data_IF_809914878964
#
_entry.id   IF_809914878964
#
_cell.length_a   1.000
_cell.length_b   1.000
_cell.length_c   1.000
_cell.angle_alpha   90.00
_cell.angle_beta   90.00
_cell.angle_gamma   90.00
#
_symmetry.space_group_name_H-M   'P 1'
#
loop_
_entity.id
_entity.type
_entity.pdbx_description
1 polymer ?
#
# COMPACT_ATOMS: atom_id res chain seq x y z
N UNK A 1 18.03 4.21 -10.21
CA UNK A 1 18.89 4.64 -9.05
C UNK A 1 17.14 4.25 -8.12
N UNK A 2 17.14 3.38 -7.05
CA UNK A 2 15.71 3.02 -6.29
C UNK A 2 16.12 3.28 -4.97
N UNK A 3 16.83 4.05 -4.53
CA UNK A 3 17.03 4.36 -3.69
C UNK A 3 16.15 4.83 -2.20
N UNK A 4 14.89 5.35 -2.41
CA UNK A 4 13.57 5.72 -1.70
C UNK A 4 12.70 4.32 -1.01
N UNK A 5 12.69 3.19 -1.69
CA UNK A 5 12.21 2.27 -1.92
C UNK A 5 13.21 1.22 -1.08
N UNK A 6 14.74 1.38 -0.99
CA UNK A 6 15.61 0.85 -0.20
C UNK A 6 15.53 1.10 1.14
N UNK A 7 15.44 2.28 1.23
CA UNK A 7 15.25 2.94 2.80
C UNK A 7 13.84 2.24 3.52
N UNK A 8 12.39 2.05 2.70
CA UNK A 8 11.16 1.68 3.04
C UNK A 8 11.72 0.04 3.68
N UNK A 9 12.32 -0.41 2.78
CA UNK A 9 12.49 -1.65 3.10
C UNK A 9 13.56 -2.06 3.99
N UNK A 10 13.99 -1.46 4.30
CA UNK A 10 15.50 -1.48 5.43
C UNK A 10 14.57 -1.21 6.93
N UNK A 11 13.38 0.31 6.73
CA UNK A 11 12.47 0.63 8.02
C UNK A 11 11.81 -0.64 7.98
N UNK A 12 11.53 -1.29 7.21
CA UNK A 12 10.29 -2.22 7.14
C UNK A 12 10.69 -3.81 8.01
N UNK A 13 11.90 -4.31 7.84
CA UNK A 13 12.63 -5.11 8.67
C UNK A 13 12.49 -4.87 9.74
N UNK A 14 12.94 -3.46 10.43
CA UNK A 14 12.92 -3.13 11.99
C UNK A 14 12.06 -2.46 12.71
N UNK A 15 10.38 -2.17 11.62
CA UNK A 15 9.10 -2.37 11.41
C UNK A 15 8.57 -3.61 11.93
N UNK A 16 8.91 -4.62 11.28
CA UNK A 16 8.70 -5.97 11.81
C UNK A 16 9.57 -6.42 13.07
N UNK A 17 10.01 -5.92 13.46
CA UNK A 17 11.12 -6.17 15.17
C UNK A 17 9.98 -5.74 16.00
N UNK A 18 9.22 -4.33 15.58
CA UNK A 18 8.51 -3.31 16.48
C UNK A 18 7.37 -4.50 16.54
N UNK A 19 6.82 -4.98 15.74
CA UNK A 19 5.58 -6.21 15.83
C UNK A 19 5.23 -6.97 16.11
N UNK A 20 6.85 -7.98 16.08
CA UNK A 20 6.85 -9.07 15.86
C UNK A 20 6.76 -9.45 17.56
N UNK A 21 6.53 -8.78 19.02
CA UNK A 21 6.15 -9.25 20.00
C UNK A 21 4.99 -9.52 20.30
N UNK A 22 4.03 -8.99 19.82
CA UNK A 22 2.29 -9.03 19.66
C UNK A 22 2.20 -10.18 18.71
N UNK A 23 3.12 -10.63 18.25
CA UNK A 23 2.94 -11.89 17.44
C UNK A 23 3.02 -12.92 18.54
N UNK A 24 4.44 -12.77 18.71
CA UNK A 24 5.18 -14.05 19.55
C UNK A 24 4.40 -14.47 20.83
N UNK A 25 3.96 -13.41 21.41
CA UNK A 25 3.26 -13.30 22.75
C UNK A 25 1.59 -14.02 22.50
N UNK A 26 0.92 -13.54 21.10
CA UNK A 26 -0.06 -14.44 20.73
C UNK A 26 0.29 -16.28 20.84
N UNK A 27 1.57 -16.25 19.73
CA UNK A 27 1.69 -17.72 19.72
C UNK A 27 2.06 -18.43 21.14
N UNK A 28 2.81 -17.76 21.81
CA UNK A 28 3.49 -18.83 23.14
C UNK A 28 1.44 -18.78 24.05
N UNK A 29 0.80 -18.08 23.44
CA UNK A 29 -0.27 -18.23 24.70
C UNK A 29 -1.17 -19.46 23.80
N UNK A 30 -1.17 -19.83 22.23
CA UNK A 30 -1.93 -20.39 22.16
C UNK A 30 -1.49 -21.73 22.41
N UNK A 31 -0.12 -21.94 22.16
CA UNK A 31 0.90 -23.13 22.01
C UNK A 31 0.89 -23.26 23.82
N UNK A 32 0.91 -22.57 24.52
CA UNK A 32 1.30 -23.11 25.93
C UNK A 32 -0.43 -23.47 26.04
N UNK A 33 -1.45 -23.34 25.47
CA UNK A 33 -2.82 -23.68 26.18
C UNK A 33 -2.99 -24.80 25.16
N UNK A 34 -2.25 -25.14 23.84
CA UNK A 34 -2.51 -26.59 23.23
C UNK A 34 -2.43 -27.79 24.07
N UNK A 35 -1.16 -27.70 25.10
CA UNK A 35 -1.50 -29.14 25.74
C UNK A 35 -0.62 -30.14 25.11
N UNK A 36 0.41 -29.66 24.27
CA UNK A 36 1.80 -30.15 24.08
C UNK A 36 2.61 -31.15 24.38
N UNK A 37 2.19 -31.46 25.55
CA UNK A 37 3.03 -32.01 26.75
C UNK A 37 2.70 -33.30 26.67
N UNK A 38 2.04 -33.85 26.45
CA UNK A 38 1.11 -35.19 26.23
C UNK A 38 1.75 -36.14 24.78
N UNK A 39 2.14 -35.00 23.84
CA UNK A 39 3.07 -36.04 22.68
C UNK A 39 4.65 -36.09 22.72
N UNK A 40 5.08 -35.55 23.83
CA UNK A 40 6.69 -35.85 24.01
C UNK A 40 6.67 -36.50 25.71
N UNK A 41 5.69 -36.43 26.25
CA UNK A 41 6.01 -37.31 27.80
C UNK A 41 5.60 -38.94 27.38
N UNK A 42 5.67 -39.33 26.17
CA UNK A 42 4.82 -40.84 25.40
C UNK A 42 5.83 -42.08 26.23
N UNK A 43 6.74 -41.99 26.92
CA UNK A 43 7.89 -42.80 27.08
C UNK A 43 8.74 -42.41 28.09
N UNK A 44 8.81 -41.51 28.58
CA UNK A 44 10.07 -41.13 29.72
C UNK A 44 9.18 -40.34 30.89
N UNK A 45 9.05 -41.82 31.78
CA UNK A 45 8.03 -40.93 33.24
C UNK A 45 8.60 -39.93 34.18
N UNK A 46 9.85 -40.29 34.05
CA UNK A 46 11.11 -39.28 35.11
C UNK A 46 10.91 -37.84 34.62
N UNK A 47 10.68 -37.52 33.09
CA UNK A 47 10.48 -35.99 32.78
C UNK A 47 9.48 -35.25 32.64
N UNK A 48 8.61 -35.85 33.01
CA UNK A 48 6.82 -35.35 33.33
C UNK A 48 6.43 -35.08 34.35
N UNK A 49 7.18 -35.90 35.58
CA UNK A 49 6.82 -35.94 37.22
C UNK A 49 7.48 -34.46 37.48
N UNK A 50 6.57 -34.12 38.40
CA UNK A 50 6.99 -32.78 39.38
C UNK A 50 7.17 -31.66 38.36
N UNK A 51 5.98 -30.86 37.72
CA UNK A 51 6.01 -29.43 38.24
C UNK A 51 6.27 -29.04 36.47
N UNK A 52 7.35 -29.80 35.87
CA UNK A 52 8.23 -29.41 34.28
C UNK A 52 7.16 -28.89 33.44
N UNK A 53 5.95 -29.52 33.40
CA UNK A 53 5.11 -29.70 32.24
C UNK A 53 4.83 -28.28 31.70
N UNK A 54 4.24 -27.38 31.95
CA UNK A 54 4.52 -25.67 32.03
C UNK A 54 5.45 -25.14 31.42
N UNK A 55 6.79 -25.85 31.69
CA UNK A 55 7.79 -25.40 31.42
C UNK A 55 8.49 -25.78 29.77
N UNK A 56 8.34 -26.53 29.61
CA UNK A 56 8.14 -27.58 28.25
C UNK A 56 7.52 -27.13 27.16
N UNK A 57 6.42 -26.69 27.82
CA UNK A 57 4.99 -26.19 27.01
C UNK A 57 5.40 -24.41 26.10
N UNK A 58 6.39 -24.13 27.44
CA UNK A 58 6.76 -22.47 27.36
C UNK A 58 7.77 -22.49 26.44
N UNK A 59 8.56 -23.55 26.78
CA UNK A 59 10.36 -23.81 25.54
C UNK A 59 9.75 -24.28 24.31
N UNK A 60 9.10 -25.03 24.14
CA UNK A 60 8.19 -25.31 22.60
C UNK A 60 7.65 -23.80 21.93
N UNK A 61 6.92 -23.26 22.75
CA UNK A 61 6.36 -22.21 22.62
C UNK A 61 7.43 -20.42 21.80
N UNK A 62 8.20 -20.51 22.84
CA UNK A 62 9.47 -19.68 22.14
C UNK A 62 10.00 -20.49 20.94
N UNK A 63 10.04 -21.32 20.68
CA UNK A 63 10.80 -22.45 19.37
C UNK A 63 10.03 -22.14 18.35
N UNK A 64 8.81 -22.37 18.53
CA UNK A 64 7.70 -21.98 17.52
C UNK A 64 7.25 -20.61 17.44
N UNK A 65 7.32 -19.53 18.47
CA UNK A 65 7.60 -18.23 18.03
C UNK A 65 8.99 -17.65 17.27
N UNK A 66 9.55 -18.37 17.48
CA UNK A 66 11.33 -17.88 17.17
C UNK A 66 10.65 -18.12 15.14
N UNK A 67 10.17 -18.89 14.90
CA UNK A 67 9.78 -19.06 13.51
C UNK A 67 9.46 -17.66 12.69
N UNK A 68 8.60 -16.94 13.61
CA UNK A 68 8.64 -15.64 12.88
C UNK A 68 9.51 -15.06 12.78
N UNK A 69 10.72 -14.83 13.37
CA UNK A 69 11.76 -14.36 12.80
C UNK A 69 12.22 -14.63 11.44
N UNK A 70 12.13 -15.76 10.26
CA UNK A 70 12.38 -16.18 9.77
C UNK A 70 11.70 -15.24 8.53
N UNK A 71 10.87 -14.40 8.53
CA UNK A 71 10.44 -13.83 7.86
C UNK A 71 11.32 -12.48 7.66
N UNK A 72 12.21 -12.17 8.37
CA UNK A 72 13.74 -11.68 7.72
C UNK A 72 14.49 -12.00 6.57
N UNK A 73 14.05 -13.00 6.45
CA UNK A 73 15.21 -13.64 5.53
C UNK A 73 15.07 -12.92 4.33
N UNK A 74 13.61 -12.64 4.20
CA UNK A 74 13.36 -12.17 2.87
C UNK A 74 14.01 -10.55 2.69
N UNK A 75 14.60 -9.72 3.90
CA UNK A 75 15.61 -8.51 3.75
C UNK A 75 16.90 -8.80 3.43
N UNK A 76 17.31 -10.10 4.78
CA UNK A 76 18.57 -10.74 4.73
C UNK A 76 19.18 -11.16 2.93
N UNK A 77 18.18 -11.90 2.45
CA UNK A 77 18.39 -12.22 1.10
C UNK A 77 18.10 -11.59 -0.04
N UNK A 78 17.97 -10.04 0.38
CA UNK A 78 17.74 -9.61 -0.80
C UNK A 78 19.03 -8.75 -1.76
N UNK A 79 18.87 -9.28 -3.31
CA UNK A 79 19.80 -9.32 -4.55
C UNK A 79 19.75 -7.90 -4.41
N UNK A 80 19.05 -6.82 -4.86
CA UNK A 80 19.33 -5.73 -5.39
C UNK A 80 19.38 -4.40 -4.78
N UNK A 81 19.53 -4.66 -3.18
CA UNK A 81 20.22 -3.50 -2.50
C UNK A 81 21.37 -3.92 -1.25
N UNK A 82 22.36 -3.73 -1.49
CA UNK A 82 23.10 -4.29 -0.37
C UNK A 82 23.02 -3.40 1.36
N UNK A 83 22.51 -2.59 1.16
CA UNK A 83 21.77 -1.80 2.31
C UNK A 83 20.78 -2.19 2.64
N UNK A 84 19.76 -2.71 2.53
CA UNK A 84 18.77 -3.30 2.58
C UNK A 84 19.36 -4.77 3.16
N UNK A 85 19.95 -5.20 2.56
CA UNK A 85 21.36 -6.43 3.30
C UNK A 85 21.21 -6.25 4.93
N UNK A 86 22.22 -5.41 4.98
CA UNK A 86 23.20 -4.68 5.91
C UNK A 86 22.06 -5.06 7.14
N UNK A 87 20.82 -4.25 6.57
CA UNK A 87 19.91 -3.51 7.68
C UNK A 87 19.33 -4.84 8.29
N UNK A 88 18.92 -5.67 7.32
CA UNK A 88 18.07 -7.17 7.72
C UNK A 88 18.91 -8.03 8.18
N UNK A 89 19.96 -7.81 8.03
CA UNK A 89 21.18 -9.27 8.47
C UNK A 89 21.24 -8.54 10.68
N UNK A 90 21.19 -7.09 10.54
CA UNK A 90 21.16 -6.70 11.63
C UNK A 90 19.87 -6.56 12.32
N UNK A 91 18.62 -6.83 11.73
CA UNK A 91 17.57 -7.45 11.95
C UNK A 91 17.07 -8.59 12.34
N UNK A 92 17.63 -9.22 12.25
CA UNK A 92 17.89 -10.99 12.08
C UNK A 92 18.28 -11.44 13.63
N UNK A 93 19.51 -10.73 13.69
CA UNK A 93 20.10 -10.70 14.61
C UNK A 93 20.15 -10.28 16.17
N UNK A 94 19.02 -9.00 15.87
CA UNK A 94 18.66 -8.80 17.33
C UNK A 94 17.21 -9.63 17.42
N UNK A 95 16.58 -10.30 16.84
CA UNK A 95 15.74 -11.21 16.75
C UNK A 95 16.36 -12.83 17.35
N UNK A 96 17.60 -13.29 17.12
CA UNK A 96 18.49 -13.98 17.83
C UNK A 96 18.53 -13.90 19.14
N UNK A 97 19.29 -12.48 19.26
CA UNK A 97 19.73 -12.59 20.54
C UNK A 97 18.21 -12.35 21.63
N UNK A 98 17.47 -11.73 21.18
CA UNK A 98 15.89 -11.88 21.78
C UNK A 98 15.18 -13.47 22.00
N UNK A 99 15.37 -13.66 21.18
CA UNK A 99 15.10 -15.64 21.14
C UNK A 99 16.25 -16.28 22.50
N UNK A 100 17.53 -15.80 22.15
CA UNK A 100 18.39 -16.51 22.92
C UNK A 100 18.09 -15.76 24.39
N UNK A 101 17.71 -14.75 24.53
CA UNK A 101 17.26 -14.30 25.84
C UNK A 101 15.80 -14.98 26.74
N UNK A 102 14.46 -15.17 25.64
CA UNK A 102 13.68 -15.94 26.05
C UNK A 102 13.72 -17.18 26.66
N UNK A 103 15.14 -18.23 25.64
CA UNK A 103 15.30 -19.54 25.47
C UNK A 103 16.03 -19.44 27.40
N UNK A 104 16.97 -18.55 27.47
CA UNK A 104 17.83 -18.50 28.64
C UNK A 104 17.31 -18.78 29.98
N UNK A 105 16.38 -17.61 29.68
CA UNK A 105 15.20 -17.50 30.70
C UNK A 105 14.40 -18.35 31.65
N UNK A 106 13.99 -19.30 30.55
CA UNK A 106 13.04 -20.73 30.39
C UNK A 106 13.98 -21.72 31.22
N UNK A 107 15.59 -21.84 30.54
CA UNK A 107 16.19 -22.67 30.52
C UNK A 107 16.64 -22.38 32.41
N UNK A 108 16.75 -21.72 32.77
CA UNK A 108 17.78 -20.86 33.73
C UNK A 108 16.19 -21.08 35.31
N UNK A 109 14.89 -20.55 34.69
CA UNK A 109 13.74 -20.83 35.30
C UNK A 109 13.78 -22.21 35.70
N UNK A 110 14.03 -23.53 34.54
CA UNK A 110 14.08 -24.95 35.05
C UNK A 110 15.42 -25.21 35.86
N UNK A 111 16.16 -24.95 35.72
CA UNK A 111 17.55 -25.53 36.83
C UNK A 111 17.77 -24.67 37.81
N UNK A 112 17.05 -23.60 38.27
CA UNK A 112 16.67 -22.97 39.50
C UNK A 112 15.85 -23.81 40.62
N UNK A 113 14.79 -24.37 39.76
CA UNK A 113 13.50 -24.77 40.60
C UNK A 113 12.60 -23.87 40.43
N UNK A 114 12.60 -22.57 40.27
CA UNK A 114 12.09 -21.39 40.81
C UNK A 114 10.65 -21.17 40.20
N UNK A 115 9.72 -21.49 39.85
CA UNK A 115 8.54 -22.24 38.84
C UNK A 115 7.91 -20.63 38.39
N UNK A 116 8.81 -20.50 37.69
CA UNK A 116 8.40 -19.22 37.39
C UNK A 116 9.21 -17.62 37.84
N UNK A 117 9.31 -17.64 39.08
CA UNK A 117 9.90 -16.82 39.50
C UNK A 117 10.71 -16.17 38.70
N UNK A 118 11.46 -16.37 38.09
CA UNK A 118 12.78 -15.52 36.97
C UNK A 118 11.64 -15.08 36.04
N UNK A 119 11.09 -15.33 35.41
CA UNK A 119 10.16 -15.11 34.62
C UNK A 119 9.98 -13.58 34.64
N UNK A 120 9.49 -13.22 35.39
CA UNK A 120 9.16 -11.26 35.89
C UNK A 120 10.42 -10.90 35.15
N UNK A 121 11.78 -11.15 35.38
CA UNK A 121 13.14 -10.12 35.24
C UNK A 121 13.15 -10.96 33.81
N UNK A 122 13.34 -11.73 33.23
CA UNK A 122 13.39 -11.85 32.12
C UNK A 122 12.62 -11.54 30.95
N UNK A 123 11.24 -11.01 31.67
CA UNK A 123 10.25 -10.09 30.68
C UNK A 123 10.66 -9.18 30.71
N UNK A 124 11.32 -8.46 31.78
CA UNK A 124 11.47 -6.83 32.17
C UNK A 124 12.96 -6.99 31.13
N UNK A 125 13.81 -7.51 31.27
CA UNK A 125 15.31 -7.80 30.07
C UNK A 125 14.77 -7.69 28.59
N UNK A 126 13.65 -8.55 28.44
CA UNK A 126 12.93 -8.47 27.48
C UNK A 126 12.45 -7.01 26.37
N UNK A 127 11.65 -6.56 27.05
CA UNK A 127 11.44 -5.49 27.06
C UNK A 127 11.80 -3.94 26.87
N UNK A 128 13.08 -3.74 27.32
CA UNK A 128 13.84 -3.38 27.43
C UNK A 128 15.12 -3.39 26.46
N UNK A 129 15.21 -4.40 25.82
CA UNK A 129 16.17 -4.98 24.64
C UNK A 129 15.42 -4.82 23.46
N UNK A 130 13.43 -4.76 23.48
CA UNK A 130 13.04 -4.91 22.81
C UNK A 130 12.66 -3.45 22.02
N UNK A 131 13.03 -2.44 22.95
CA UNK A 131 12.31 -0.88 22.94
C UNK A 131 13.99 -0.66 22.44
N UNK A 132 15.08 -1.03 23.12
CA UNK A 132 16.43 -0.47 23.08
C UNK A 132 16.94 -0.88 21.42
N UNK A 133 16.35 -2.18 20.91
CA UNK A 133 17.16 -2.66 19.79
C UNK A 133 16.32 -2.01 18.50
N UNK A 134 15.27 -2.15 18.72
CA UNK A 134 14.67 -1.38 17.53
C UNK A 134 14.75 0.66 17.21
N UNK A 135 14.73 0.68 18.32
CA UNK A 135 15.30 2.43 18.35
C UNK A 135 16.23 2.37 17.85
N UNK A 136 17.37 1.96 18.28
CA UNK A 136 18.93 2.38 17.66
C UNK A 136 19.28 1.71 16.16
N UNK A 137 18.17 0.61 16.02
CA UNK A 137 18.24 0.38 14.52
C UNK A 137 17.65 1.50 13.68
N UNK A 138 16.57 1.90 14.07
CA UNK A 138 16.03 3.06 13.24
C UNK A 138 17.12 4.52 13.13
N UNK A 139 17.43 5.00 14.21
CA UNK A 139 18.22 5.89 14.44
C UNK A 139 19.73 5.31 13.75
N UNK A 140 20.21 4.05 13.56
CA UNK A 140 21.23 3.98 12.87
C UNK A 140 20.92 3.88 11.14
N UNK A 141 19.76 3.58 10.42
CA UNK A 141 19.16 4.04 9.22
C UNK A 141 19.41 5.80 9.12
N UNK A 142 18.96 6.07 10.34
CA UNK A 142 18.66 7.94 10.03
C UNK A 142 19.80 8.55 9.94
N UNK A 143 20.95 8.06 11.25
CA UNK A 143 22.00 8.59 10.79
C UNK A 143 22.90 8.42 9.34
N UNK A 144 22.85 7.19 9.10
CA UNK A 144 23.88 6.76 7.41
C UNK A 144 22.82 7.60 6.82
N UNK A 145 21.53 7.63 6.54
CA UNK A 145 21.36 8.23 5.94
C UNK A 145 21.36 9.98 5.93
N UNK A 146 21.86 10.33 6.97
CA UNK A 146 22.37 11.88 7.01
C UNK A 146 23.54 12.40 6.50
N UNK A 147 24.76 11.35 6.83
CA UNK A 147 25.67 11.09 6.73
C UNK A 147 26.01 11.12 5.03
N UNK A 148 25.39 10.76 4.11
CA UNK A 148 25.51 10.50 3.13
C UNK A 148 24.68 12.07 2.13
N UNK A 149 25.55 12.92 1.91
CA UNK A 149 25.27 14.30 0.99
C UNK A 149 24.34 13.91 0.07
N UNK A 150 24.63 12.53 -0.92
CA UNK A 150 23.22 12.81 -2.12
C UNK A 150 22.16 12.31 -1.55
N UNK A 151 21.95 11.58 -0.77
CA UNK A 151 20.13 11.28 0.30
C UNK A 151 19.90 12.41 0.91
N UNK A 152 20.57 12.94 1.82
CA UNK A 152 20.11 14.03 2.75
C UNK A 152 19.57 15.10 1.48
N UNK A 153 19.57 15.28 0.81
CA UNK A 153 19.16 16.52 -0.23
C UNK A 153 18.07 16.26 -1.09
N UNK A 154 17.74 14.95 -1.08
CA UNK A 154 15.73 14.32 -1.44
C UNK A 154 15.35 13.99 -0.18
N UNK A 155 15.97 14.25 0.92
CA UNK A 155 15.38 13.41 2.36
C UNK A 155 14.26 15.04 3.13
N UNK A 156 15.24 16.05 2.65
CA UNK A 156 14.51 17.39 2.82
C UNK A 156 13.30 17.58 1.82
N UNK A 157 13.37 17.15 0.58
CA UNK A 157 12.25 17.71 -0.03
C UNK A 157 11.53 16.51 0.40
N UNK A 158 11.65 14.84 0.82
CA UNK A 158 10.31 14.24 1.58
C UNK A 158 9.91 14.95 2.60
N UNK A 159 11.00 15.45 3.49
CA UNK A 159 10.38 15.33 4.55
C UNK A 159 9.28 16.35 4.66
N UNK A 160 9.58 17.65 3.94
CA UNK A 160 8.37 18.91 3.32
C UNK A 160 7.44 18.27 2.82
N UNK A 161 7.09 17.52 1.97
CA UNK A 161 6.02 16.21 1.22
C UNK A 161 5.27 15.39 2.59
N UNK A 162 5.93 15.01 3.03
CA UNK A 162 5.81 13.99 3.81
C UNK A 162 4.68 14.77 5.45
N UNK A 163 5.81 15.65 5.76
CA UNK A 163 5.18 16.75 6.84
C UNK A 163 3.98 17.40 6.09
N UNK A 164 3.66 17.83 5.29
CA UNK A 164 2.45 18.69 4.27
C UNK A 164 1.65 17.72 4.45
N UNK A 165 1.19 16.14 4.27
CA UNK A 165 0.16 15.09 4.47
C UNK A 165 -0.09 14.96 5.79
N UNK A 166 0.79 15.16 7.13
CA UNK A 166 0.35 14.91 8.12
C UNK A 166 0.06 16.09 9.18
N UNK A 167 -0.01 17.17 8.42
CA UNK A 167 -0.37 18.50 9.14
C UNK A 167 -1.61 18.64 8.90
N UNK A 168 -2.28 17.98 7.66
CA UNK A 168 -3.81 17.89 7.03
C UNK A 168 -4.61 17.40 7.92
N UNK A 169 -4.42 16.25 8.72
CA UNK A 169 -5.63 15.75 9.67
C UNK A 169 -5.49 15.85 11.33
N UNK A 170 -5.26 17.43 11.20
CA UNK A 170 -5.86 17.91 12.99
C UNK A 170 -6.37 19.10 12.96
N UNK A 171 -7.78 19.36 12.98
CA UNK A 171 -8.41 20.13 13.24
C UNK A 171 -8.39 21.69 13.37
N UNK A 172 -9.61 21.65 12.36
CA UNK A 172 -10.03 23.41 12.39
C UNK A 172 -9.93 24.77 12.78
N UNK A 173 -9.19 25.41 12.74
CA UNK A 173 -10.05 27.09 13.25
C UNK A 173 -8.94 28.22 12.31
N UNK A 174 -10.18 28.97 11.97
CA UNK A 174 -9.62 30.44 11.98
C UNK A 174 -8.83 30.82 11.04
N UNK A 175 -9.31 31.31 9.71
CA UNK A 175 -9.15 32.66 9.61
C UNK A 175 -7.83 33.14 8.83
N UNK A 176 -7.62 33.74 7.25
CA UNK A 176 -7.11 34.83 6.46
C UNK A 176 -6.05 34.39 6.11
N UNK A 177 -5.60 34.76 4.77
CA UNK A 177 -4.84 35.85 3.78
C UNK A 177 -3.63 35.64 3.53
N UNK A 178 -3.15 35.23 2.22
CA UNK A 178 -2.59 35.79 1.19
C UNK A 178 -1.91 34.91 0.59
N UNK A 179 -1.91 34.88 -1.02
CA UNK A 179 -1.17 34.80 -2.10
C UNK A 179 -0.03 34.83 -1.99
N UNK A 180 0.69 34.00 -2.30
CA UNK A 180 2.25 34.28 -3.28
C UNK A 180 2.58 32.98 -3.73
N UNK A 181 2.44 32.64 -5.44
CA UNK A 181 2.72 32.18 -6.54
C UNK A 181 5.09 31.71 -6.55
N UNK A 182 4.52 30.75 -6.78
CA UNK A 182 5.66 29.87 -7.85
C UNK A 182 6.72 28.93 -7.45
N UNK A 183 6.76 27.96 -7.84
CA UNK A 183 8.03 27.41 -7.60
C UNK A 183 8.25 25.85 -8.54
N UNK A 184 7.85 25.93 -9.82
CA UNK A 184 7.85 24.95 -10.81
C UNK A 184 9.54 24.19 -10.70
N UNK A 185 9.29 22.75 -10.59
CA UNK A 185 10.18 21.44 -11.30
C UNK A 185 9.80 20.29 -11.37
N UNK A 186 9.77 20.15 -12.67
CA UNK A 186 9.72 18.65 -13.56
C UNK A 186 10.93 18.01 -13.08
N UNK A 187 10.41 16.43 -12.99
CA UNK A 187 11.24 15.18 -13.57
C UNK A 187 10.85 14.18 -13.18
N UNK A 188 10.02 13.23 -13.02
CA UNK A 188 10.11 11.71 -14.14
C UNK A 188 10.76 10.48 -13.93
N UNK A 189 10.13 9.68 -13.73
CA UNK A 189 10.65 8.34 -14.20
C UNK A 189 9.96 7.09 -14.26
N UNK A 190 9.88 6.59 -15.42
CA UNK A 190 9.59 5.22 -15.88
C UNK A 190 7.63 4.66 -16.42
N UNK A 191 7.77 5.98 -17.89
CA UNK A 191 6.86 5.13 -18.61
C UNK A 191 7.27 4.73 -19.71
N UNK A 192 7.54 3.36 -20.16
CA UNK A 192 7.50 2.89 -21.21
C UNK A 192 7.18 3.33 -22.27
N UNK A 193 8.67 3.76 -22.82
CA UNK A 193 8.38 3.92 -24.49
C UNK A 193 7.15 4.33 -25.31
N UNK A 194 6.61 5.60 -24.41
CA UNK A 194 5.47 6.54 -25.15
C UNK A 194 6.24 7.36 -25.72
N UNK A 195 5.10 7.74 -26.79
CA UNK A 195 5.66 8.90 -28.00
C UNK A 195 5.73 9.91 -27.45
N UNK A 196 6.53 11.03 -27.31
CA UNK A 196 6.54 12.49 -26.38
C UNK A 196 5.37 13.02 -26.54
N UNK A 197 4.07 13.32 -27.87
CA UNK A 197 3.44 13.53 -27.72
C UNK A 197 2.34 12.76 -27.17
N UNK A 198 2.36 11.90 -26.58
CA UNK A 198 1.54 10.87 -25.72
C UNK A 198 1.44 11.27 -24.44
N UNK A 199 2.92 11.20 -24.33
CA UNK A 199 3.11 11.79 -22.70
C UNK A 199 2.66 13.28 -22.70
N UNK A 200 3.16 14.27 -23.59
CA UNK A 200 2.25 15.36 -23.07
C UNK A 200 0.84 15.53 -23.05
N UNK A 201 0.23 14.53 -23.70
CA UNK A 201 -1.43 14.31 -23.68
C UNK A 201 -1.67 14.10 -22.18
N UNK A 202 -0.95 13.27 -21.87
CA UNK A 202 -1.31 12.44 -20.49
C UNK A 202 -0.50 13.42 -19.27
N UNK A 203 -0.21 14.41 -19.47
CA UNK A 203 0.33 15.05 -18.32
C UNK A 203 -0.98 16.42 -18.34
N UNK A 204 -1.22 16.63 -19.73
CA UNK A 204 -2.53 18.00 -19.96
C UNK A 204 -3.37 17.09 -19.35
N UNK A 205 -4.14 16.36 -19.56
CA UNK A 205 -5.09 15.10 -19.04
C UNK A 205 -4.94 15.16 -17.22
N UNK A 206 -3.72 14.86 -17.07
CA UNK A 206 -3.55 14.98 -15.21
C UNK A 206 -3.44 16.54 -14.71
N UNK A 207 -2.64 17.33 -15.37
CA UNK A 207 -2.84 18.81 -14.84
C UNK A 207 -4.45 19.07 -14.87
N UNK A 208 -5.35 18.59 -16.01
CA UNK A 208 -6.80 19.21 -15.92
C UNK A 208 -7.36 18.31 -14.53
N UNK A 209 -7.71 17.13 -14.15
CA UNK A 209 -7.46 16.38 -13.46
C UNK A 209 -7.31 17.01 -11.87
N UNK A 210 -6.74 17.88 -11.85
CA UNK A 210 -6.17 18.30 -10.52
C UNK A 210 -6.60 19.65 -10.40
N UNK A 211 -7.27 20.20 -11.15
CA UNK A 211 -7.59 21.52 -11.48
C UNK A 211 -8.55 21.92 -10.73
N UNK A 212 -8.80 22.86 -9.51
CA UNK A 212 -9.54 23.38 -8.27
C UNK A 212 -11.13 23.28 -9.36
N UNK A 213 -11.14 23.52 -10.71
CA UNK A 213 -12.86 23.84 -11.33
C UNK A 213 -12.96 22.52 -11.94
N UNK A 214 -14.50 22.60 -11.83
CA UNK A 214 -15.04 21.54 -11.51
C UNK A 214 -15.28 21.15 -13.27
N UNK A 215 -14.96 22.44 -14.14
CA UNK A 215 -15.46 22.37 -15.42
C UNK A 215 -14.26 21.67 -16.38
N UNK A 216 -12.89 22.09 -15.57
CA UNK A 216 -11.56 21.02 -16.13
C UNK A 216 -11.42 20.40 -15.97
N UNK A 217 -11.70 19.67 -14.76
CA UNK A 217 -11.81 18.26 -14.17
C UNK A 217 -12.86 17.68 -15.34
N UNK A 218 -14.04 18.05 -15.61
CA UNK A 218 -15.06 17.10 -16.69
C UNK A 218 -14.91 17.63 -17.71
N UNK A 219 -13.68 17.99 -18.24
CA UNK A 219 -13.15 18.18 -19.60
C UNK A 219 -11.79 17.21 -19.67
N UNK A 220 -11.25 17.30 -18.72
CA UNK A 220 -10.12 16.49 -18.43
C UNK A 220 -11.01 14.77 -18.23
N UNK A 221 -12.34 14.09 -17.77
CA UNK A 221 -12.49 13.04 -17.76
C UNK A 221 -12.75 12.53 -19.04
N UNK A 222 -13.07 14.02 -20.10
CA UNK A 222 -13.84 13.78 -21.33
C UNK A 222 -13.02 13.58 -22.55
N UNK A 223 -11.68 13.89 -22.23
CA UNK A 223 -10.46 13.63 -23.08
C UNK A 223 -9.72 12.00 -22.81
N UNK A 224 -10.00 11.37 -21.74
CA UNK A 224 -9.52 10.29 -21.15
C UNK A 224 -10.44 9.12 -22.04
N UNK A 225 -12.38 9.70 -22.66
CA UNK A 225 -12.74 8.86 -23.40
C UNK A 225 -12.29 8.66 -24.89
N UNK A 226 -11.53 9.78 -25.44
CA UNK A 226 -11.30 10.04 -26.51
C UNK A 226 -9.75 9.69 -26.87
N UNK A 227 -8.83 8.64 -26.02
CA UNK A 227 -7.80 8.23 -25.63
C UNK A 227 -7.61 6.76 -25.57
N UNK A 228 -7.07 5.50 -26.37
CA UNK A 228 -6.60 4.21 -25.88
C UNK A 228 -5.92 3.87 -24.89
N UNK A 229 -5.33 5.25 -24.43
CA UNK A 229 -3.95 4.81 -23.13
C UNK A 229 -4.38 5.77 -22.13
N UNK A 230 -3.71 4.81 -21.07
CA UNK A 230 -3.45 5.67 -19.78
C UNK A 230 -2.26 6.17 -18.97
N UNK A 231 -1.96 6.03 -17.63
CA UNK A 231 -0.78 6.54 -16.89
C UNK A 231 -1.78 5.84 -15.28
N UNK A 232 -0.81 5.12 -14.57
CA UNK A 232 -1.01 4.79 -13.45
C UNK A 232 -1.55 6.16 -12.42
N UNK A 233 -0.91 7.18 -12.77
CA UNK A 233 -0.92 8.57 -12.30
C UNK A 233 -2.33 8.76 -12.49
N UNK A 234 -3.14 9.13 -13.74
CA UNK A 234 -4.21 9.40 -14.01
C UNK A 234 -5.50 8.33 -13.33
N UNK A 235 -5.08 7.18 -13.14
CA UNK A 235 -6.48 6.22 -12.22
C UNK A 235 -6.31 6.33 -11.29
N UNK A 236 -5.11 6.72 -10.57
CA UNK A 236 -4.97 6.82 -9.05
C UNK A 236 -5.68 8.45 -8.62
N UNK A 237 -5.48 9.82 -9.54
CA UNK A 237 -6.11 10.90 -9.71
C UNK A 237 -7.93 10.52 -9.67
N UNK A 238 -8.41 9.47 -10.83
CA UNK A 238 -9.74 9.31 -11.17
C UNK A 238 -10.24 8.20 -9.27
N UNK A 239 -9.57 7.99 -8.90
CA UNK A 239 -9.65 7.10 -7.67
C UNK A 239 -9.85 7.68 -6.64
N UNK A 240 -8.89 8.86 -6.54
CA UNK A 240 -9.62 9.90 -5.33
C UNK A 240 -10.52 10.96 -5.66
N UNK A 241 -10.91 11.14 -6.90
CA UNK A 241 -11.89 12.12 -7.38
C UNK A 241 -13.02 11.49 -6.94
N UNK A 242 -13.69 10.05 -7.57
CA UNK A 242 -14.39 9.16 -6.76
C UNK A 242 -14.85 9.31 -6.08
N UNK A 243 -13.93 9.36 -4.80
CA UNK A 243 -13.95 8.97 -3.48
C UNK A 243 -14.64 10.17 -2.98
N UNK A 244 -13.80 11.95 -2.79
CA UNK A 244 -13.47 13.02 -2.45
C UNK A 244 -13.82 14.01 -3.17
N UNK A 245 -14.11 14.30 -4.70
CA UNK A 245 -14.35 15.30 -5.03
C UNK A 245 -15.45 16.37 -4.43
N UNK A 246 -15.93 16.71 -4.17
CA UNK A 246 -17.07 18.08 -3.49
C UNK A 246 -18.04 17.90 -4.60
N UNK A 247 -17.84 17.58 -5.70
CA UNK A 247 -18.67 17.67 -7.10
C UNK A 247 -19.16 16.31 -6.93
N UNK A 248 -20.63 16.20 -6.75
CA UNK A 248 -21.16 14.41 -7.34
C UNK A 248 -21.42 14.49 -8.58
N UNK A 249 -20.75 15.12 -9.02
CA UNK A 249 -21.36 14.74 -11.04
C UNK A 249 -20.09 14.08 -11.30
N UNK A 250 -18.98 15.04 -11.05
CA UNK A 250 -17.28 14.93 -10.87
C UNK A 250 -17.36 13.35 -10.46
N UNK A 251 -17.34 13.07 -9.03
CA UNK A 251 -17.40 11.70 -8.58
C UNK A 251 -17.84 10.44 -9.58
N UNK A 252 -19.36 10.64 -9.83
CA UNK A 252 -19.67 9.82 -10.83
C UNK A 252 -18.94 9.44 -12.09
N UNK A 253 -18.52 10.68 -12.73
CA UNK A 253 -18.08 10.38 -14.06
C UNK A 253 -16.57 10.02 -13.88
N UNK A 254 -15.70 10.56 -12.70
CA UNK A 254 -14.50 9.95 -12.14
C UNK A 254 -14.92 8.50 -12.06
N UNK A 255 -15.74 7.88 -11.37
CA UNK A 255 -15.69 6.48 -11.42
C UNK A 255 -15.98 5.70 -12.18
N UNK A 256 -16.63 6.33 -13.69
CA UNK A 256 -16.76 5.80 -14.81
C UNK A 256 -15.95 5.65 -15.56
N UNK A 257 -14.85 6.65 -15.43
CA UNK A 257 -13.60 6.75 -16.32
C UNK A 257 -13.15 5.84 -15.99
N UNK A 258 -12.62 5.08 -14.59
CA UNK A 258 -12.07 3.91 -13.80
C UNK A 258 -12.26 2.63 -15.06
N UNK A 259 -13.48 2.40 -15.32
CA UNK A 259 -13.78 1.41 -15.75
C UNK A 259 -13.82 1.67 -17.77
N UNK A 260 -13.10 2.70 -18.17
CA UNK A 260 -12.21 3.15 -19.51
C UNK A 260 -11.40 1.64 -19.69
N UNK A 261 -11.21 1.12 -21.19
CA UNK A 261 -10.68 0.33 -21.44
C UNK A 261 -8.58 0.76 -21.24
N UNK A 262 -8.43 1.99 -21.19
CA UNK A 262 -7.22 2.11 -20.95
C UNK A 262 -6.78 2.07 -19.65
N UNK A 263 -7.54 2.11 -19.11
CA UNK A 263 -7.93 2.48 -16.90
C UNK A 263 -7.77 0.98 -16.81
N UNK A 264 -8.18 -0.27 -17.38
CA UNK A 264 -8.25 -1.34 -17.18
C UNK A 264 -6.88 -2.12 -17.92
N UNK A 265 -6.30 -1.26 -18.66
CA UNK A 265 -5.51 -2.16 -18.88
C UNK A 265 -4.09 -2.05 -18.04
N UNK A 266 -3.84 -0.38 -17.65
CA UNK A 266 -3.39 0.13 -16.43
C UNK A 266 -3.26 -0.68 -15.34
N UNK A 267 -4.47 -1.03 -14.81
CA UNK A 267 -5.20 -2.04 -13.48
C UNK A 267 -4.47 -3.07 -13.74
N UNK A 268 -4.92 -4.17 -15.19
CA UNK A 268 -4.37 -5.31 -15.56
C UNK A 268 -2.87 -5.23 -15.39
N UNK A 269 -1.89 -4.16 -15.99
CA UNK A 269 -0.82 -4.22 -15.94
C UNK A 269 -0.12 -4.44 -14.71
N UNK A 270 -0.48 -3.38 -13.88
CA UNK A 270 -0.63 -3.49 -12.24
C UNK A 270 -0.89 -4.66 -11.20
N UNK A 271 -1.37 -5.38 -11.94
CA UNK A 271 -2.27 -6.39 -10.92
C UNK A 271 -1.91 -8.08 -11.39
N UNK A 272 -1.69 -7.81 -12.93
CA UNK A 272 -2.17 -9.10 -13.43
C UNK A 272 -1.11 -10.21 -12.97
N UNK A 273 -0.08 -9.93 -12.20
CA UNK A 273 1.08 -10.94 -11.75
C UNK A 273 0.89 -11.07 -9.69
N UNK A 274 -0.20 -10.51 -9.59
CA UNK A 274 -0.38 -10.17 -7.66
C UNK A 274 -1.06 -10.67 -7.31
N UNK A 275 -2.39 -11.83 -8.07
CA UNK A 275 -3.61 -11.80 -7.69
C UNK A 275 -3.94 -12.64 -8.36
N UNK A 276 -4.29 -13.85 -8.44
CA UNK A 276 -5.15 -14.88 -9.30
C UNK A 276 -6.74 -14.86 -9.35
N UNK A 277 -7.86 -15.08 -9.45
CA UNK A 277 -9.08 -14.82 -10.63
C UNK A 277 -10.00 -14.97 -9.29
N UNK A 278 -9.54 -16.31 -8.51
CA UNK A 278 -10.51 -17.21 -7.36
C UNK A 278 -10.30 -15.88 -6.34
N UNK A 279 -9.07 -15.45 -5.64
CA UNK A 279 -8.97 -15.16 -4.77
C UNK A 279 -9.57 -13.64 -5.20
N UNK A 280 -9.05 -12.57 -6.74
CA UNK A 280 -10.27 -11.95 -6.52
C UNK A 280 -11.86 -11.68 -6.42
N UNK A 281 -12.31 -13.10 -6.98
CA UNK A 281 -13.57 -13.60 -6.93
C UNK A 281 -13.80 -13.57 -5.47
N UNK A 282 -13.23 -13.84 -4.25
CA UNK A 282 -13.54 -14.00 -3.01
C UNK A 282 -13.32 -12.67 -2.16
N UNK A 283 -12.35 -11.51 -2.68
CA UNK A 283 -12.31 -9.96 -2.05
C UNK A 283 -13.94 -9.68 -3.09
N UNK A 284 -13.82 -9.53 -3.93
CA UNK A 284 -15.42 -9.13 -4.35
C UNK A 284 -16.91 -9.32 -3.74
N UNK A 285 -16.67 -10.65 -3.20
CA UNK A 285 -17.64 -11.22 -2.32
C UNK A 285 -17.90 -10.50 -1.06
N UNK A 286 -16.67 -10.66 -0.33
CA UNK A 286 -16.58 -9.79 0.77
C UNK A 286 -17.13 -8.40 0.55
N UNK A 287 -16.35 -7.86 -0.20
CA UNK A 287 -16.86 -6.49 -0.54
C UNK A 287 -18.30 -6.22 -0.43
N UNK A 288 -19.14 -6.82 -0.99
CA UNK A 288 -20.76 -7.12 -0.99
C UNK A 288 -21.08 -7.69 0.14
N UNK A 289 -20.88 -8.10 1.19
CA UNK A 289 -21.05 -8.83 2.46
C UNK A 289 -20.89 -7.08 3.07
N UNK A 290 -19.63 -7.10 3.18
CA UNK A 290 -19.47 -5.74 3.72
C UNK A 290 -20.34 -4.32 3.56
N UNK A 291 -20.96 -4.04 2.31
CA UNK A 291 -21.97 -3.01 2.05
C UNK A 291 -23.54 -3.42 2.84
N UNK A 292 -23.60 -4.73 2.34
CA UNK A 292 -24.89 -5.29 3.18
C UNK A 292 -24.65 -5.43 4.87
N UNK A 293 -23.79 -5.28 5.34
CA UNK A 293 -23.77 -5.44 6.48
C UNK A 293 -23.09 -3.77 7.32
N UNK A 294 -23.37 -3.04 6.50
CA UNK A 294 -23.35 -1.83 6.75
C UNK A 294 -22.03 -0.96 7.43
N UNK A 295 -20.95 -1.62 6.97
CA UNK A 295 -19.37 -1.62 7.06
C UNK A 295 -18.71 -0.56 6.17
N UNK A 296 -19.63 -0.64 4.77
CA UNK A 296 -18.80 -0.38 3.19
C UNK A 296 -20.19 1.01 2.83
N UNK A 297 -20.23 2.18 2.50
CA UNK A 297 -20.75 2.79 2.17
C UNK A 297 -20.85 2.29 0.81
N UNK A 298 -21.86 2.22 -0.30
CA UNK A 298 -21.89 2.07 -1.88
C UNK A 298 -20.91 2.60 -2.48
N UNK A 299 -20.85 3.47 -2.37
CA UNK A 299 -19.62 4.63 -3.11
C UNK A 299 -18.42 4.21 -3.33
N UNK A 300 -17.98 4.20 -2.19
CA UNK A 300 -16.78 3.49 -1.88
C UNK A 300 -16.54 2.05 -2.12
N UNK A 301 -17.52 1.13 -2.03
CA UNK A 301 -17.59 -0.08 -2.54
C UNK A 301 -17.56 -0.06 -3.69
N UNK A 302 -17.97 0.74 -4.79
CA UNK A 302 -17.93 1.24 -6.36
C UNK A 302 -16.34 1.21 -6.31
N UNK A 303 -15.88 2.45 -6.12
CA UNK A 303 -14.21 2.31 -6.68
C UNK A 303 -13.50 1.18 -5.80
N UNK A 304 -13.48 0.38 -4.85
CA UNK A 304 -12.69 -0.76 -4.72
C UNK A 304 -13.06 -1.99 -5.85
N UNK A 305 -14.07 -2.16 -5.76
CA UNK A 305 -14.35 -2.91 -6.77
C UNK A 305 -14.39 -2.91 -8.64
N UNK A 306 -14.05 -1.57 -8.60
CA UNK A 306 -12.98 -1.12 -9.75
C UNK A 306 -11.75 -1.67 -10.11
N UNK A 307 -11.20 -2.02 -8.88
CA UNK A 307 -10.04 -2.76 -8.76
C UNK A 307 -9.66 -3.57 -9.01
N UNK A 308 -10.93 -4.89 -8.92
CA UNK A 308 -10.48 -6.13 -8.71
C UNK A 308 -11.96 -6.62 -10.04
N UNK A 309 -12.40 -6.42 -10.80
CA UNK A 309 -13.78 -6.36 -11.84
C UNK A 309 -13.05 -5.79 -12.92
N UNK A 310 -11.82 -5.61 -13.07
CA UNK A 310 -11.66 -5.02 -14.40
C UNK A 310 -11.60 -5.60 -15.16
N UNK A 311 -11.64 -7.11 -15.31
CA UNK A 311 -11.66 -8.43 -16.44
C UNK A 311 -12.74 -9.37 -16.43
N UNK A 312 -13.66 -8.82 -15.63
CA UNK A 312 -14.85 -9.86 -14.37
C UNK A 312 -16.02 -9.32 -15.69
N UNK A 313 -16.23 -8.11 -15.29
CA UNK A 313 -17.44 -7.81 -15.88
C UNK A 313 -17.30 -7.22 -17.10
N UNK A 314 -17.97 -7.67 -18.17
CA UNK A 314 -17.97 -6.97 -19.33
C UNK A 314 -19.35 -6.43 -19.13
N UNK A 315 -19.04 -4.77 -19.01
CA UNK A 315 -20.22 -3.85 -18.89
C UNK A 315 -20.37 -3.09 -20.17
N UNK A 316 -21.37 -3.31 -21.17
CA UNK A 316 -21.03 -2.95 -22.40
C UNK A 316 -20.73 -1.63 -23.03
N UNK A 317 -19.20 -1.41 -23.44
CA UNK A 317 -19.14 -0.03 -24.33
C UNK A 317 -20.31 0.60 -25.01
N UNK A 318 -20.10 1.80 -24.46
CA UNK A 318 -20.94 2.52 -25.47
C UNK A 318 -19.96 2.76 -26.82
N UNK A 319 -20.71 2.29 -28.08
CA UNK A 319 -20.10 2.06 -29.02
C UNK A 319 -19.31 3.57 -29.86
N UNK A 320 -18.15 3.26 -29.97
CA UNK A 320 -17.32 4.15 -30.59
C UNK A 320 -17.86 4.09 -31.57
N UNK A 321 -18.96 5.42 -31.95
CA UNK A 321 -19.79 5.47 -33.40
C UNK A 321 -18.07 5.97 -33.99
N UNK A 322 -17.76 5.90 -35.56
CA UNK A 322 -16.57 6.12 -36.00
C UNK A 322 -16.83 7.80 -36.40
N UNK A 323 -15.85 8.43 -36.35
CA UNK A 323 -15.91 9.77 -36.57
C UNK A 323 -16.70 10.05 -37.84
N UNK A 324 -17.50 10.80 -37.69
CA UNK A 324 -18.12 11.09 -38.82
C UNK A 324 -17.54 12.03 -40.02
N UNK A 325 -17.27 11.24 -40.76
CA UNK A 325 -16.27 12.42 -41.91
C UNK A 325 -16.74 14.05 -42.18
N UNK A 326 -15.22 14.67 -42.41
CA UNK A 326 -15.99 15.65 -42.20
C UNK A 326 -17.18 16.74 -43.42
N UNK A 327 -17.92 17.44 -42.91
CA UNK A 327 -19.20 17.52 -43.76
C UNK A 327 -18.79 18.55 -44.80
N UNK A 328 -18.82 18.56 -45.75
CA UNK A 328 -18.38 19.20 -46.97
C UNK A 328 -19.46 20.78 -46.43
N UNK A 329 -18.83 21.67 -46.79
CA UNK A 329 -19.31 23.31 -47.31
C UNK A 329 -20.13 22.90 -48.12
N UNK A 330 -21.39 23.43 -48.09
CA UNK A 330 -22.87 22.94 -48.92
C UNK A 330 -22.46 24.52 -49.55
N UNK A 331 -21.77 24.66 -50.96
CA UNK A 331 -21.74 25.73 -51.83
C UNK A 331 -23.35 26.37 -52.26
N UNK A 332 -23.78 27.43 -52.24
CA UNK A 332 -24.70 27.99 -52.57
C UNK A 332 -25.83 27.41 -53.39
N UNK A 333 -27.01 27.17 -53.21
CA UNK A 333 -28.03 26.49 -54.30
C UNK A 333 -28.40 27.63 -55.25
N UNK A 334 -28.60 27.79 -56.45
CA UNK A 334 -29.04 28.84 -57.32
C UNK A 334 -30.66 29.08 -57.15
N UNK A 335 -30.76 30.52 -57.07
CA UNK A 335 -32.05 30.79 -57.37
C UNK A 335 -32.69 30.14 -58.51
N UNK A 336 -34.12 29.76 -58.61
CA UNK A 336 -34.78 29.21 -59.32
C UNK A 336 -36.22 30.37 -59.43
N UNK A 337 -36.27 31.16 -60.25
CA UNK A 337 -37.34 31.71 -60.83
C UNK A 337 -38.27 31.07 -61.14
N UNK A 338 -39.67 31.24 -60.77
CA UNK A 338 -40.77 31.16 -61.16
C UNK A 338 -41.39 32.24 -61.89
N UNK A 339 -41.46 32.80 -62.58
CA UNK A 339 -42.45 34.08 -63.14
C UNK A 339 -43.87 32.87 -63.47
N UNK A 340 -44.86 33.74 -62.67
CA UNK A 340 -46.09 33.14 -63.47
C UNK A 340 -46.49 34.41 -63.39
N UNK A 341 -46.93 35.38 -65.34
CA UNK A 341 -47.15 36.32 -65.74
C UNK A 341 -48.47 36.10 -66.44
N UNK A 342 -49.09 37.08 -67.17
CA UNK A 342 -50.52 37.56 -66.42
C UNK A 342 -52.04 37.16 -67.36
N UNK A 343 -53.10 36.84 -66.95
CA UNK A 343 -54.24 37.49 -67.83
C UNK A 343 -55.26 37.99 -66.78
#
# INVERSE_FOLDING_TARGET
MQKPSEERLAKAAYNWLRISPIVTITTLFIVTNMGLNSLFCNGNLYACSYGNESLINIGIGVLVSALWHLLLLQYVNNKDSEFVRKHGKQALTYAGIRTAIAFTGVLLDYFAGSNGSLDCVTIIILLIFWVAQTNAGLEKIKKELEEDPTISRELTQQTENTSAIASSNEISNVSNEKVEVIGETVMENNSAQNDPSQQENLDNILSGLRSAIDSDRRHAIENLREINYSSPAIRLQLEKMSLQDSNSIVRKEALRALSLPSNQAVQKHNHANKLNLQIRQTLLQEIKAWVKDGLLAQENADVIQSRYDFDITSTPQPQVTPASKPVAVSKPVPLVQTAAQPA
#
